data_IF_644075497662
#
_entry.id   IF_644075497662
#
_cell.length_a   1.000
_cell.length_b   1.000
_cell.length_c   1.000
_cell.angle_alpha   90.00
_cell.angle_beta   90.00
_cell.angle_gamma   90.00
#
_symmetry.space_group_name_H-M   'P 1'
#
loop_
_entity.id
_entity.type
_entity.pdbx_description
1 polymer ?
#
# COMPACT_ATOMS: atom_id res chain seq x y z
N UNK A 1 -27.41 29.87 5.74
CA UNK A 1 -28.23 29.09 5.92
C UNK A 1 -27.94 27.93 7.04
N UNK A 2 -28.58 27.65 8.10
CA UNK A 2 -28.29 26.51 9.19
C UNK A 2 -27.88 25.49 8.69
N UNK A 3 -26.51 24.83 8.89
CA UNK A 3 -25.76 23.18 8.37
C UNK A 3 -27.37 22.28 8.81
N UNK A 4 -27.61 21.38 7.94
CA UNK A 4 -28.11 20.75 8.31
C UNK A 4 -27.61 19.15 8.45
N UNK A 5 -27.14 19.07 9.80
CA UNK A 5 -26.56 17.74 10.42
C UNK A 5 -27.35 16.95 10.59
N UNK A 6 -27.07 14.95 9.98
CA UNK A 6 -27.87 13.92 10.47
C UNK A 6 -27.17 12.91 11.34
N UNK A 7 -27.32 12.50 12.44
CA UNK A 7 -25.85 11.37 12.98
C UNK A 7 -27.06 10.06 13.44
N UNK A 8 -25.49 9.14 12.56
CA UNK A 8 -26.13 7.65 12.52
C UNK A 8 -25.98 6.55 13.52
N UNK A 9 -26.45 6.32 14.47
CA UNK A 9 -25.91 5.57 15.75
C UNK A 9 -25.73 3.97 15.12
N UNK A 10 -24.77 3.24 14.92
CA UNK A 10 -24.57 1.58 14.58
C UNK A 10 -25.16 1.13 16.28
N UNK A 11 -25.79 0.35 16.00
CA UNK A 11 -26.03 -0.65 17.65
C UNK A 11 -25.84 -1.89 16.99
N UNK A 12 -25.23 -2.66 15.86
CA UNK A 12 -25.07 -4.13 15.78
C UNK A 12 -23.14 -3.90 16.30
N UNK A 13 -22.64 -5.50 16.26
CA UNK A 13 -21.63 -5.55 16.20
C UNK A 13 -20.93 -5.56 17.88
N UNK A 14 -22.08 -5.37 18.75
CA UNK A 14 -21.84 -5.44 20.33
C UNK A 14 -21.48 -3.81 20.73
N UNK A 15 -21.68 -3.16 19.37
CA UNK A 15 -21.45 -1.50 19.89
C UNK A 15 -22.81 -0.82 20.27
N UNK A 16 -24.00 -1.60 20.26
CA UNK A 16 -25.34 -1.44 21.33
C UNK A 16 -25.71 -1.60 22.75
N UNK A 17 -24.60 -2.65 22.77
CA UNK A 17 -24.64 -3.11 24.55
C UNK A 17 -22.99 -2.13 24.73
N UNK A 18 -22.84 -1.79 24.31
CA UNK A 18 -21.29 -0.89 24.89
C UNK A 18 -21.43 0.05 25.28
N UNK A 19 -22.53 0.69 24.30
CA UNK A 19 -22.74 2.27 24.49
C UNK A 19 -24.12 2.54 24.81
N UNK A 20 -24.49 3.46 25.73
CA UNK A 20 -25.50 3.83 25.93
C UNK A 20 -26.31 5.18 24.96
N UNK A 21 -27.01 4.35 23.89
CA UNK A 21 -27.55 5.04 22.75
C UNK A 21 -28.31 5.99 22.97
N UNK A 22 -28.74 5.50 23.85
CA UNK A 22 -29.90 6.47 24.55
C UNK A 22 -29.24 8.33 25.10
N UNK A 23 -28.50 7.95 25.79
CA UNK A 23 -27.72 9.17 26.05
C UNK A 23 -27.20 9.50 25.28
N UNK A 24 -26.33 9.43 24.05
CA UNK A 24 -25.96 9.54 22.96
C UNK A 24 -26.99 10.42 21.95
N UNK A 25 -28.25 9.98 21.71
CA UNK A 25 -29.49 10.69 20.66
C UNK A 25 -30.03 11.77 21.51
N UNK A 26 -29.84 11.43 23.10
CA UNK A 26 -30.28 13.12 23.55
C UNK A 26 -28.93 14.26 23.45
N UNK A 27 -27.84 13.46 23.27
CA UNK A 27 -26.87 15.21 22.99
C UNK A 27 -26.81 14.99 22.23
N UNK A 28 -27.08 14.02 20.68
CA UNK A 28 -27.35 14.94 19.80
C UNK A 28 -28.59 15.40 19.23
N UNK A 29 -29.34 15.39 19.57
CA UNK A 29 -30.48 15.93 19.64
C UNK A 29 -30.68 17.87 20.27
N UNK A 30 -30.59 17.37 21.70
CA UNK A 30 -30.48 18.34 22.52
C UNK A 30 -29.72 19.65 22.55
N UNK A 31 -28.62 19.31 22.55
CA UNK A 31 -27.69 20.18 22.59
C UNK A 31 -26.96 20.64 20.74
N UNK A 32 -27.14 19.49 19.85
CA UNK A 32 -27.31 20.22 18.47
C UNK A 32 -28.23 20.74 17.68
N UNK A 33 -29.12 19.71 18.06
CA UNK A 33 -30.67 19.68 16.92
C UNK A 33 -30.78 19.05 15.88
N UNK A 34 -29.45 17.95 16.04
CA UNK A 34 -29.16 17.06 15.06
C UNK A 34 -30.65 15.86 14.82
N UNK A 35 -30.81 15.48 13.61
CA UNK A 35 -31.57 14.13 13.35
C UNK A 35 -31.12 13.16 13.78
N UNK A 36 -31.43 12.36 14.33
CA UNK A 36 -30.66 10.87 15.03
C UNK A 36 -31.38 9.43 14.38
N UNK A 37 -30.34 8.67 13.83
CA UNK A 37 -30.80 7.61 13.53
C UNK A 37 -30.22 6.39 13.95
N UNK A 38 -30.80 5.48 13.79
CA UNK A 38 -30.12 3.93 14.37
C UNK A 38 -30.07 2.68 13.32
N UNK A 39 -29.19 2.05 13.50
CA UNK A 39 -29.26 1.07 12.17
C UNK A 39 -28.39 -0.45 13.24
N UNK A 40 -28.63 -1.05 13.18
CA UNK A 40 -27.70 -2.52 13.52
C UNK A 40 -26.85 -2.63 13.06
N UNK A 41 -26.83 -2.51 11.35
CA UNK A 41 -25.79 -2.38 10.73
C UNK A 41 -24.89 -1.61 9.93
N UNK A 42 -24.67 -0.13 10.05
CA UNK A 42 -24.25 0.96 9.05
C UNK A 42 -23.82 0.76 8.04
N UNK A 43 -22.53 -0.30 8.06
CA UNK A 43 -21.77 -0.45 7.20
C UNK A 43 -22.39 -1.59 6.20
N UNK A 44 -23.21 -2.00 6.50
CA UNK A 44 -24.18 -3.08 5.27
C UNK A 44 -24.76 -2.35 4.29
N UNK A 45 -25.06 -2.98 3.24
CA UNK A 45 -25.58 -2.57 2.19
C UNK A 45 -27.08 -1.95 2.75
N UNK A 46 -27.69 -2.16 3.57
CA UNK A 46 -29.38 -1.43 3.64
C UNK A 46 -28.83 -0.51 5.12
N UNK A 47 -27.79 -0.15 5.27
CA UNK A 47 -27.53 0.90 6.28
C UNK A 47 -27.01 1.81 5.14
N UNK A 48 -26.43 1.95 4.36
CA UNK A 48 -25.46 2.26 3.24
C UNK A 48 -26.93 3.17 2.54
N UNK A 49 -27.98 1.92 2.23
CA UNK A 49 -28.95 2.93 1.43
C UNK A 49 -29.75 3.91 2.16
N UNK A 50 -30.25 3.13 3.30
CA UNK A 50 -30.51 4.16 4.37
C UNK A 50 -29.96 5.73 4.71
N UNK A 51 -28.94 5.51 4.41
CA UNK A 51 -28.18 6.81 4.63
C UNK A 51 -28.21 7.42 2.98
N UNK A 52 -28.46 6.84 2.17
CA UNK A 52 -28.25 7.46 0.41
C UNK A 52 -29.83 7.95 0.25
N UNK A 53 -30.71 7.34 0.52
CA UNK A 53 -32.17 7.41 0.56
C UNK A 53 -32.38 8.81 1.29
N UNK A 54 -31.99 9.08 2.66
CA UNK A 54 -32.00 10.08 3.25
C UNK A 54 -31.58 11.28 3.06
N UNK A 55 -30.08 11.14 2.42
CA UNK A 55 -29.55 12.31 1.73
C UNK A 55 -30.72 12.58 0.95
N UNK A 56 -30.63 12.33 -0.12
CA UNK A 56 -31.45 12.67 -1.45
C UNK A 56 -33.07 13.22 -0.68
N UNK A 57 -33.71 12.80 0.17
CA UNK A 57 -34.94 12.91 0.30
C UNK A 57 -34.87 14.25 1.56
N UNK A 58 -34.11 14.58 2.03
CA UNK A 58 -33.91 15.56 3.87
C UNK A 58 -32.76 16.47 3.60
N UNK A 59 -32.07 16.44 1.90
CA UNK A 59 -31.20 17.59 1.94
C UNK A 59 -29.83 17.70 2.81
N UNK A 60 -29.64 16.70 3.56
CA UNK A 60 -28.52 17.07 4.98
C UNK A 60 -27.42 17.34 4.11
N UNK A 61 -26.27 17.36 4.07
CA UNK A 61 -24.72 17.64 3.84
C UNK A 61 -23.83 17.04 4.70
N UNK A 62 -24.14 16.66 6.03
CA UNK A 62 -22.78 16.33 7.04
C UNK A 62 -23.43 15.14 7.49
N UNK A 63 -22.45 14.00 7.68
CA UNK A 63 -22.69 12.68 8.54
C UNK A 63 -21.41 12.79 9.94
N UNK A 64 -22.25 12.42 10.96
CA UNK A 64 -21.24 11.91 12.39
C UNK A 64 -21.32 9.83 12.45
N UNK A 65 -20.51 9.66 12.80
CA UNK A 65 -20.40 8.15 13.01
C UNK A 65 -19.51 7.85 14.32
N UNK A 66 -19.81 7.85 15.38
CA UNK A 66 -18.97 7.45 16.88
C UNK A 66 -18.73 7.97 18.12
N UNK A 67 -19.03 8.13 19.19
CA UNK A 67 -19.18 8.14 20.45
C UNK A 67 -18.64 8.93 21.18
N UNK A 68 -17.13 8.81 21.31
CA UNK A 68 -16.33 9.99 21.81
C UNK A 68 -15.87 11.20 20.75
N UNK A 69 -15.99 10.92 18.99
CA UNK A 69 -15.66 11.82 18.43
C UNK A 69 -17.26 12.60 18.52
N UNK A 70 -18.32 12.20 18.75
CA UNK A 70 -19.44 12.73 18.69
C UNK A 70 -19.26 14.51 18.43
N UNK A 71 -18.82 15.04 19.83
CA UNK A 71 -18.91 16.60 20.32
C UNK A 71 -17.80 17.28 19.12
N UNK A 72 -16.44 16.76 19.41
CA UNK A 72 -16.23 17.25 18.56
C UNK A 72 -15.88 17.17 17.18
N UNK A 73 -16.49 15.91 16.52
CA UNK A 73 -16.90 15.62 15.23
C UNK A 73 -17.93 16.69 14.52
N UNK A 74 -18.86 16.98 15.54
CA UNK A 74 -19.68 18.06 15.46
C UNK A 74 -19.39 19.42 15.08
N UNK A 75 -18.94 19.62 16.65
CA UNK A 75 -17.97 21.43 16.40
C UNK A 75 -16.88 21.35 14.64
N UNK A 76 -16.09 20.82 14.61
CA UNK A 76 -14.92 20.29 13.52
C UNK A 76 -15.74 20.55 12.23
N UNK A 77 -17.06 19.87 12.06
CA UNK A 77 -17.40 19.98 10.83
C UNK A 77 -18.56 21.25 10.51
N UNK A 78 -19.08 21.91 12.08
CA UNK A 78 -19.58 23.38 11.82
C UNK A 78 -18.53 24.49 11.73
N UNK A 79 -17.23 24.21 12.06
CA UNK A 79 -16.02 25.33 12.05
C UNK A 79 -15.38 25.10 10.47
N UNK A 80 -15.30 23.57 9.58
CA UNK A 80 -14.99 23.32 8.68
C UNK A 80 -15.47 23.52 7.47
N UNK A 81 -15.12 24.76 7.00
CA UNK A 81 -15.27 25.31 5.39
C UNK A 81 -15.22 24.15 3.99
N UNK A 82 -15.91 23.70 3.30
CA UNK A 82 -15.84 22.41 2.25
C UNK A 82 -14.06 23.53 1.40
N UNK A 83 -13.29 22.49 1.05
CA UNK A 83 -12.66 23.16 0.72
C UNK A 83 -13.18 23.43 -0.85
N UNK A 84 -12.99 24.33 -1.54
CA UNK A 84 -13.01 24.42 -2.76
C UNK A 84 -12.68 23.35 -4.09
N UNK A 85 -14.10 23.03 -4.64
CA UNK A 85 -13.34 22.24 -5.58
C UNK A 85 -12.12 22.48 -6.45
N UNK A 86 -11.43 21.03 -6.82
CA UNK A 86 -10.38 20.95 -7.37
C UNK A 86 -10.81 21.15 -8.96
N UNK A 87 -10.74 22.56 -9.77
CA UNK A 87 -10.93 22.80 -11.31
C UNK A 87 -10.10 22.12 -11.66
N UNK A 88 -8.62 22.31 -11.81
CA UNK A 88 -7.89 22.19 -12.82
C UNK A 88 -7.89 21.07 -13.33
N UNK A 89 -6.71 20.96 -14.56
CA UNK A 89 -6.40 19.92 -15.42
C UNK A 89 -6.58 18.61 -14.59
N UNK A 90 -6.99 17.36 -14.56
CA UNK A 90 -6.81 16.62 -13.80
C UNK A 90 -5.56 15.23 -14.90
N UNK A 91 -4.33 15.36 -14.34
CA UNK A 91 -2.90 14.56 -14.92
C UNK A 91 -3.70 13.00 -15.28
N UNK A 92 -3.83 12.38 -16.47
CA UNK A 92 -4.39 10.90 -16.26
C UNK A 92 -3.57 9.90 -16.24
N UNK A 93 -1.76 10.49 -16.29
CA UNK A 93 -0.89 9.36 -16.05
C UNK A 93 -0.77 8.75 -15.05
N UNK A 94 -0.38 7.57 -14.28
CA UNK A 94 -0.02 6.65 -13.45
C UNK A 94 1.50 6.91 -13.46
N UNK A 95 2.24 7.19 -12.33
CA UNK A 95 3.40 7.18 -12.14
C UNK A 95 3.29 5.63 -10.88
N UNK A 96 4.24 4.71 -11.32
CA UNK A 96 4.81 3.75 -10.81
C UNK A 96 5.80 3.97 -10.03
N UNK A 97 6.17 3.69 -8.32
CA UNK A 97 7.48 3.47 -8.04
C UNK A 97 8.09 2.13 -7.33
N UNK A 98 9.06 1.72 -8.44
CA UNK A 98 9.78 0.10 -8.17
C UNK A 98 9.76 -0.49 -9.02
N UNK A 99 10.29 -1.18 -9.35
CA UNK A 99 10.03 -2.03 -10.83
C UNK A 99 10.24 -3.38 -10.57
N UNK A 100 9.99 -3.79 -9.01
CA UNK A 100 10.06 -5.04 -8.62
C UNK A 100 8.93 -5.85 -9.06
N UNK A 101 8.27 -7.10 -8.77
CA UNK A 101 7.52 -7.76 -9.46
C UNK A 101 5.42 -7.06 -9.14
N UNK A 102 5.60 -6.69 -7.96
CA UNK A 102 4.45 -5.56 -7.29
C UNK A 102 3.92 -4.10 -8.77
N UNK A 103 5.39 -3.66 -8.69
CA UNK A 103 5.76 -2.51 -9.57
C UNK A 103 5.08 -2.80 -11.04
N UNK A 104 5.79 -4.20 -11.97
CA UNK A 104 5.61 -4.23 -12.79
C UNK A 104 3.90 -4.72 -12.90
N UNK A 105 3.50 -5.76 -11.97
CA UNK A 105 2.20 -6.18 -12.24
C UNK A 105 0.85 -4.78 -11.91
N UNK A 106 1.33 -3.91 -11.39
CA UNK A 106 0.35 -2.64 -11.31
C UNK A 106 0.62 -1.94 -12.58
N UNK A 107 1.85 -1.78 -13.24
CA UNK A 107 2.51 -0.90 -14.25
C UNK A 107 1.35 -1.79 -15.46
N UNK A 108 1.65 -2.41 -15.73
CA UNK A 108 0.47 -3.53 -16.32
C UNK A 108 -0.82 -3.63 -16.59
N UNK A 109 -1.18 -3.62 -15.34
CA UNK A 109 -2.79 -3.27 -15.00
C UNK A 109 -3.42 -2.34 -15.38
N UNK A 110 -2.68 -1.23 -14.87
CA UNK A 110 -3.01 -0.05 -15.15
C UNK A 110 -2.71 0.68 -16.70
N UNK A 111 -1.93 0.16 -17.47
CA UNK A 111 -1.79 -0.09 -18.46
C UNK A 111 -2.91 -0.69 -19.41
N UNK A 112 -3.40 -1.96 -19.05
CA UNK A 112 -4.42 -2.55 -19.81
C UNK A 112 -5.98 -2.05 -19.48
N UNK A 113 -5.81 -0.92 -18.35
CA UNK A 113 -6.91 -0.13 -17.90
C UNK A 113 -7.12 1.25 -19.02
N UNK A 114 -6.21 0.85 -19.82
CA UNK A 114 -6.07 2.31 -21.35
C UNK A 114 -5.60 3.22 -20.59
N UNK A 115 -4.62 3.55 -19.20
CA UNK A 115 -4.02 4.64 -18.56
C UNK A 115 -2.69 4.83 -18.68
N UNK A 116 -1.72 6.03 -19.43
CA UNK A 116 -0.35 5.69 -19.57
C UNK A 116 0.37 6.02 -18.24
N UNK A 117 1.34 4.95 -18.21
CA UNK A 117 2.25 4.89 -17.04
C UNK A 117 3.18 5.41 -17.35
N UNK A 118 3.99 5.75 -15.99
CA UNK A 118 5.48 5.83 -15.36
C UNK A 118 5.89 5.03 -14.87
N UNK A 119 6.46 4.16 -15.22
CA UNK A 119 7.23 3.46 -14.01
C UNK A 119 8.77 3.48 -14.00
N UNK A 120 9.08 3.82 -12.47
CA UNK A 120 10.60 4.26 -11.93
C UNK A 120 11.33 3.44 -11.42
N UNK A 121 12.46 3.11 -11.80
CA UNK A 121 12.83 2.08 -10.89
C UNK A 121 14.54 2.81 -10.58
N UNK A 122 15.15 2.48 -9.37
CA UNK A 122 16.32 3.36 -9.29
C UNK A 122 17.50 2.19 -9.61
N UNK A 123 17.21 1.08 -9.78
CA UNK A 123 18.35 -0.01 -9.86
C UNK A 123 18.00 0.35 -11.68
N UNK A 124 19.70 -0.07 -12.57
CA UNK A 124 19.70 -0.46 -14.07
C UNK A 124 18.80 -1.37 -14.71
N UNK A 125 18.13 -2.20 -13.95
CA UNK A 125 17.12 -3.45 -14.24
C UNK A 125 16.32 -3.32 -13.57
N UNK A 126 14.89 -3.83 -14.34
CA UNK A 126 13.73 -4.41 -13.69
C UNK A 126 14.06 -6.04 -12.57
N UNK A 127 12.74 -6.39 -12.02
CA UNK A 127 12.78 -7.84 -11.44
C UNK A 127 13.20 -7.74 -9.84
N UNK A 128 13.46 -6.66 -9.33
CA UNK A 128 13.40 -6.54 -8.22
C UNK A 128 14.49 -7.73 -7.03
N UNK A 129 13.72 -7.77 -6.16
CA UNK A 129 14.32 -9.47 -5.28
C UNK A 129 13.84 -10.20 -6.23
N UNK A 130 12.57 -10.69 -6.87
CA UNK A 130 12.03 -11.97 -6.97
C UNK A 130 13.28 -12.18 -8.54
N UNK A 131 13.46 -11.89 -9.20
CA UNK A 131 14.83 -11.58 -9.98
C UNK A 131 15.87 -12.69 -9.37
N UNK A 132 16.24 -12.63 -7.81
CA UNK A 132 17.31 -13.30 -7.29
C UNK A 132 16.84 -14.80 -7.05
N UNK A 133 15.98 -14.87 -6.92
CA UNK A 133 15.18 -16.05 -6.54
C UNK A 133 15.09 -17.31 -7.40
N UNK A 134 15.43 -18.28 -7.15
CA UNK A 134 15.57 -19.40 -8.14
C UNK A 134 14.60 -20.10 -8.42
N UNK A 135 13.52 -20.26 -7.26
CA UNK A 135 12.34 -21.28 -7.34
C UNK A 135 11.50 -20.15 -6.26
N UNK A 136 10.26 -20.23 -6.66
CA UNK A 136 9.35 -19.56 -5.46
C UNK A 136 8.52 -20.90 -4.85
N UNK A 137 7.64 -20.62 -4.31
CA UNK A 137 6.45 -21.29 -3.46
C UNK A 137 5.28 -21.21 -5.15
N UNK A 138 4.53 -22.27 -4.94
CA UNK A 138 3.41 -22.12 -6.07
C UNK A 138 2.53 -21.17 -5.43
N UNK A 139 1.60 -20.69 -6.29
CA UNK A 139 0.59 -19.23 -6.15
C UNK A 139 -0.87 -19.84 -6.31
N UNK A 140 -0.86 -21.49 -6.79
CA UNK A 140 -1.94 -22.52 -7.05
C UNK A 140 -2.12 -23.64 -6.28
N UNK A 141 -3.05 -24.14 -5.82
CA UNK A 141 -3.08 -25.23 -5.02
C UNK A 141 -2.89 -26.18 -6.19
N UNK A 142 -2.07 -27.65 -5.92
CA UNK A 142 -1.81 -28.02 -4.58
C UNK A 142 -0.45 -27.98 -3.45
N UNK A 143 -0.19 -26.53 -3.78
CA UNK A 143 1.31 -25.66 -3.44
C UNK A 143 2.31 -26.50 -2.80
N UNK A 144 2.76 -27.60 -4.02
CA UNK A 144 3.84 -28.76 -4.15
C UNK A 144 5.04 -28.25 -4.66
N UNK A 145 5.05 -28.09 -6.01
CA UNK A 145 6.02 -28.16 -6.59
C UNK A 145 6.47 -26.75 -6.84
N UNK A 146 7.37 -26.32 -6.38
CA UNK A 146 8.40 -24.78 -6.64
C UNK A 146 8.75 -24.49 -8.32
N UNK A 147 7.52 -23.06 -8.31
CA UNK A 147 7.29 -22.49 -9.69
C UNK A 147 8.92 -21.64 -10.26
N UNK A 148 9.13 -21.74 -11.37
CA UNK A 148 9.60 -20.08 -11.62
C UNK A 148 9.16 -19.12 -11.28
N UNK A 149 10.19 -17.99 -10.96
CA UNK A 149 9.94 -16.82 -11.01
C UNK A 149 9.48 -16.31 -12.43
N UNK A 150 8.12 -15.63 -12.48
CA UNK A 150 7.45 -15.04 -13.90
C UNK A 150 8.03 -13.90 -14.28
N UNK A 151 9.76 -13.43 -13.77
CA UNK A 151 9.47 -12.10 -13.59
C UNK A 151 10.56 -11.65 -15.05
N UNK A 152 10.67 -12.76 -16.11
CA UNK A 152 11.29 -12.25 -17.19
C UNK A 152 10.22 -12.23 -18.13
N UNK A 153 9.19 -12.67 -18.25
CA UNK A 153 8.32 -12.68 -19.06
C UNK A 153 7.28 -10.82 -18.41
N UNK A 154 7.16 -10.80 -17.37
CA UNK A 154 7.01 -9.65 -16.79
C UNK A 154 7.85 -8.52 -17.84
N UNK A 155 9.00 -8.74 -17.23
CA UNK A 155 10.13 -7.57 -17.60
C UNK A 155 9.73 -7.75 -18.90
N UNK A 156 9.68 -8.40 -20.22
CA UNK A 156 9.52 -8.39 -21.54
C UNK A 156 8.43 -7.63 -21.80
N UNK A 157 7.13 -8.04 -20.93
CA UNK A 157 5.74 -7.50 -21.12
C UNK A 157 5.66 -6.10 -20.92
N UNK A 158 6.24 -5.43 -19.71
CA UNK A 158 6.77 -4.30 -19.51
C UNK A 158 7.31 -3.31 -20.38
N UNK A 159 8.52 -3.78 -21.25
CA UNK A 159 9.12 -3.24 -21.54
C UNK A 159 8.49 -3.18 -23.58
N UNK A 160 7.82 -4.18 -24.13
CA UNK A 160 7.35 -3.57 -25.13
C UNK A 160 5.54 -2.97 -24.63
N UNK A 161 5.27 -2.65 -23.71
CA UNK A 161 3.93 -1.93 -23.68
C UNK A 161 4.32 -0.72 -24.10
N UNK A 162 3.68 -0.08 -24.76
CA UNK A 162 2.71 1.33 -25.42
C UNK A 162 3.13 2.06 -24.36
N UNK A 163 2.24 1.76 -23.45
CA UNK A 163 1.50 2.60 -22.83
C UNK A 163 2.58 2.93 -21.26
N UNK A 164 3.24 2.34 -21.48
CA UNK A 164 4.39 2.40 -20.36
C UNK A 164 5.78 2.59 -20.28
N UNK A 165 6.01 4.17 -19.99
CA UNK A 165 7.03 4.78 -20.26
C UNK A 165 8.39 4.25 -19.13
N UNK A 166 9.24 3.80 -19.52
CA UNK A 166 10.33 2.92 -18.17
C UNK A 166 11.41 3.95 -18.28
N UNK A 167 11.33 4.42 -16.92
CA UNK A 167 12.43 5.72 -16.40
C UNK A 167 13.59 4.31 -15.56
N UNK A 168 14.60 3.66 -15.83
CA UNK A 168 15.67 2.67 -15.16
C UNK A 168 16.67 3.81 -14.61
N UNK A 169 17.26 3.60 -13.48
CA UNK A 169 18.76 4.27 -12.70
C UNK A 169 17.58 5.78 -12.36
N UNK A 170 16.80 5.71 -11.42
CA UNK A 170 15.86 6.67 -11.46
C UNK A 170 15.36 7.22 -9.75
N UNK A 171 15.98 7.84 -9.47
CA UNK A 171 15.23 8.52 -7.78
C UNK A 171 14.10 9.54 -7.61
N UNK A 172 13.29 9.15 -6.55
CA UNK A 172 12.46 10.67 -6.91
C UNK A 172 13.17 11.28 -5.81
N UNK A 173 13.13 12.48 -6.27
CA UNK A 173 13.76 13.82 -5.16
C UNK A 173 12.71 14.64 -4.18
N UNK A 174 11.93 14.92 -5.06
CA UNK A 174 10.53 15.59 -4.47
C UNK A 174 9.01 15.35 -5.14
N UNK A 175 8.30 15.16 -4.25
CA UNK A 175 6.87 15.35 -4.88
C UNK A 175 6.12 16.37 -4.25
N UNK A 176 5.32 17.32 -5.03
CA UNK A 176 4.35 18.02 -4.63
C UNK A 176 2.93 17.87 -5.68
N UNK A 177 2.13 18.75 -4.95
CA UNK A 177 0.62 18.82 -5.41
C UNK A 177 0.18 17.94 -4.60
N UNK A 178 -1.34 17.83 -5.38
CA UNK A 178 -2.29 16.28 -4.82
C UNK A 178 -2.75 15.52 -5.38
N UNK A 179 -3.78 14.64 -5.32
CA UNK A 179 -4.31 13.82 -5.90
C UNK A 179 -5.00 14.30 -6.98
N UNK A 180 -4.79 13.63 -8.80
CA UNK A 180 -4.76 14.31 -9.81
C UNK A 180 -4.05 15.25 -10.49
N UNK A 181 -3.14 15.87 -9.45
CA UNK A 181 -1.55 16.77 -10.29
C UNK A 181 -0.69 16.86 -9.36
N UNK A 182 0.16 15.79 -9.29
CA UNK A 182 1.52 16.06 -8.68
C UNK A 182 2.75 16.15 -9.39
N UNK A 183 3.11 17.12 -9.02
CA UNK A 183 4.03 17.13 -9.55
C UNK A 183 5.90 16.60 -9.18
N UNK A 184 6.60 15.51 -9.68
CA UNK A 184 7.48 14.35 -9.47
C UNK A 184 8.64 14.90 -9.86
N UNK A 185 10.04 15.57 -8.82
CA UNK A 185 11.08 15.89 -9.43
C UNK A 185 11.65 14.23 -8.98
N UNK A 186 12.45 13.86 -10.26
CA UNK A 186 13.39 12.80 -10.17
C UNK A 186 14.47 12.62 -10.94
N UNK A 187 15.77 12.56 -9.94
CA UNK A 187 16.95 11.93 -10.84
C UNK A 187 17.49 11.01 -11.83
N UNK A 188 17.22 11.21 -12.83
CA UNK A 188 17.67 10.29 -13.83
C UNK A 188 19.30 9.59 -14.35
N UNK A 189 20.01 9.09 -13.67
CA UNK A 189 21.10 8.87 -13.78
C UNK A 189 21.67 10.54 -13.12
N UNK A 190 22.22 11.25 -13.80
CA UNK A 190 22.82 12.76 -13.17
C UNK A 190 21.76 13.66 -13.33
N UNK A 191 20.50 13.64 -14.53
CA UNK A 191 19.50 14.09 -14.66
C UNK A 191 18.90 14.71 -13.95
N UNK A 192 17.73 15.90 -14.03
CA UNK A 192 17.04 15.86 -13.24
C UNK A 192 15.55 15.81 -14.24
N UNK A 193 14.45 15.80 -13.84
CA UNK A 193 13.76 14.94 -15.09
C UNK A 193 12.21 15.72 -14.12
N UNK A 194 11.62 16.45 -14.50
CA UNK A 194 10.09 16.58 -14.18
C UNK A 194 8.82 16.03 -14.43
N UNK A 195 8.72 15.47 -14.04
CA UNK A 195 6.93 14.52 -14.47
C UNK A 195 5.36 15.36 -13.80
N UNK A 196 4.42 15.49 -14.44
CA UNK A 196 2.81 15.46 -13.71
C UNK A 196 2.18 14.49 -13.91
N UNK A 197 1.54 13.79 -12.97
CA UNK A 197 0.86 12.56 -13.08
C UNK A 197 -0.34 12.76 -12.25
N UNK A 198 -1.20 11.95 -12.52
CA UNK A 198 -2.61 12.02 -11.34
C UNK A 198 -2.53 11.79 -10.23
N UNK A 199 -1.55 10.17 -10.48
CA UNK A 199 -1.67 9.30 -9.07
C UNK A 199 -0.14 8.62 -9.01
N UNK A 200 0.28 8.33 -7.98
CA UNK A 200 1.22 7.62 -7.99
C UNK A 200 0.69 6.39 -6.96
N UNK A 201 1.76 4.97 -7.33
CA UNK A 201 1.30 3.78 -6.97
C UNK A 201 3.42 3.60 -6.21
N UNK A 202 3.31 3.74 -5.08
CA UNK A 202 4.71 3.01 -4.04
C UNK A 202 4.72 1.40 -4.00
N UNK A 203 5.64 0.93 -4.83
CA UNK A 203 6.08 -0.65 -4.89
C UNK A 203 7.10 -0.92 -4.82
N UNK A 204 7.92 0.09 -3.86
CA UNK A 204 9.57 0.11 -3.58
C UNK A 204 10.24 -1.31 -2.97
N UNK A 205 8.91 -2.26 -2.43
CA UNK A 205 9.87 -3.59 -1.75
C UNK A 205 10.16 -3.32 -0.76
N UNK A 206 11.00 -4.18 -0.19
CA UNK A 206 11.38 -4.39 1.32
C UNK A 206 13.20 -4.16 1.41
N UNK A 207 13.67 -4.19 1.85
CA UNK A 207 15.25 -4.00 2.47
C UNK A 207 15.44 -5.31 3.60
N UNK A 208 16.33 -6.31 3.44
CA UNK A 208 16.97 -7.00 3.64
C UNK A 208 17.51 -6.49 5.38
N UNK A 209 17.17 -7.20 6.59
CA UNK A 209 17.73 -6.65 7.63
C UNK A 209 19.05 -6.64 7.90
N UNK A 210 19.45 -5.78 8.34
CA UNK A 210 21.54 -5.55 8.48
C UNK A 210 21.82 -6.84 9.18
N UNK A 211 22.42 -8.02 8.79
CA UNK A 211 22.93 -8.47 9.28
C UNK A 211 24.16 -8.77 10.32
N UNK A 212 25.15 -7.33 10.16
CA UNK A 212 25.48 -6.93 10.69
C UNK A 212 25.03 -6.91 12.69
N UNK A 213 24.11 -6.15 12.32
CA UNK A 213 23.43 -6.09 14.08
C UNK A 213 23.63 -7.64 14.66
N UNK A 214 23.54 -8.87 13.78
CA UNK A 214 22.99 -10.06 14.84
C UNK A 214 24.49 -10.61 14.77
N UNK A 215 25.49 -10.25 15.26
CA UNK A 215 26.53 -10.71 15.54
C UNK A 215 27.00 -11.99 16.82
N UNK A 216 25.49 -12.01 17.42
CA UNK A 216 25.38 -12.44 18.86
C UNK A 216 24.94 -14.14 18.15
N UNK A 217 24.16 -14.06 16.90
CA UNK A 217 24.05 -15.77 15.95
C UNK A 217 25.36 -15.49 15.29
N UNK A 218 26.62 -15.24 15.39
CA UNK A 218 27.60 -15.65 14.54
C UNK A 218 27.53 -15.12 13.05
N UNK A 219 26.55 -14.26 12.73
CA UNK A 219 27.21 -13.58 11.47
C UNK A 219 28.19 -12.59 11.81
N UNK A 220 28.85 -12.86 10.70
CA UNK A 220 30.49 -11.94 10.89
C UNK A 220 31.85 -12.91 11.65
N UNK A 221 31.54 -13.48 12.45
CA UNK A 221 32.02 -14.50 13.68
C UNK A 221 32.62 -15.50 12.84
N UNK A 222 31.71 -16.40 12.27
CA UNK A 222 31.72 -17.97 11.20
C UNK A 222 31.53 -17.25 10.11
N UNK A 223 32.03 -17.67 9.11
CA UNK A 223 32.25 -17.72 7.49
C UNK A 223 30.94 -18.54 7.12
N UNK A 224 30.58 -19.76 7.76
CA UNK A 224 29.19 -20.71 7.53
C UNK A 224 27.64 -20.00 7.74
N UNK A 225 27.62 -18.86 8.62
CA UNK A 225 27.21 -18.34 8.89
C UNK A 225 26.15 -17.37 8.23
N UNK A 226 25.78 -17.45 7.50
CA UNK A 226 25.44 -16.68 5.74
C UNK A 226 23.65 -16.16 6.32
N UNK A 227 23.22 -15.28 5.23
CA UNK A 227 22.03 -14.25 5.13
C UNK A 227 21.24 -15.61 4.08
N UNK A 228 20.09 -15.20 4.36
CA UNK A 228 19.32 -15.81 3.27
C UNK A 228 19.28 -15.00 1.93
N UNK A 229 19.74 -14.13 1.96
CA UNK A 229 20.25 -14.07 0.39
C UNK A 229 21.51 -14.00 -0.10
N UNK A 230 22.11 -14.53 0.79
CA UNK A 230 23.65 -15.08 0.56
C UNK A 230 22.88 -16.51 -0.31
N UNK A 231 22.55 -17.45 0.11
CA UNK A 231 21.78 -18.45 0.52
C UNK A 231 21.08 -18.40 -0.79
N UNK A 232 20.05 -18.11 -1.52
CA UNK A 232 19.59 -17.68 -2.16
C UNK A 232 20.98 -17.44 -3.54
N UNK A 233 21.43 -16.65 -3.24
CA UNK A 233 22.60 -16.48 -4.77
C UNK A 233 23.59 -17.80 -4.98
N UNK A 234 23.70 -18.46 -3.63
CA UNK A 234 24.36 -19.97 -3.82
C UNK A 234 23.52 -21.33 -4.85
N UNK A 235 22.60 -20.89 -4.25
CA UNK A 235 21.56 -22.01 -5.36
C UNK A 235 20.76 -21.49 -6.70
N UNK A 236 21.06 -20.00 -6.92
CA UNK A 236 21.27 -19.45 -8.19
C UNK A 236 21.95 -19.93 -9.09
N UNK A 237 22.88 -20.00 -8.67
CA UNK A 237 24.57 -20.38 -8.90
C UNK A 237 24.69 -22.02 -9.12
N UNK A 238 24.09 -22.57 -8.13
CA UNK A 238 23.48 -23.91 -8.94
C UNK A 238 24.64 -24.70 -7.37
N UNK A 239 25.14 -23.89 -6.70
CA UNK A 239 25.92 -24.60 -5.73
C UNK A 239 25.49 -24.11 -4.31
N UNK A 240 25.51 -25.24 -3.71
CA UNK A 240 25.17 -24.92 -1.75
C UNK A 240 26.55 -25.84 -1.36
N UNK A 241 27.54 -24.64 -0.75
CA UNK A 241 28.67 -25.14 -0.39
C UNK A 241 28.81 -24.43 1.14
N UNK A 242 29.63 -24.78 2.01
CA UNK A 242 29.96 -23.95 3.46
C UNK A 242 31.39 -22.87 2.77
N UNK A 243 30.90 -21.75 3.18
CA UNK A 243 31.84 -20.59 2.73
C UNK A 243 32.89 -21.22 3.28
N UNK A 244 33.21 -21.76 4.32
CA UNK A 244 34.93 -22.20 4.82
C UNK A 244 35.37 -22.99 4.18
N UNK A 245 35.21 -23.67 3.76
CA UNK A 245 36.23 -24.64 2.99
C UNK A 245 35.50 -25.12 1.64
N UNK A 246 34.16 -24.59 0.89
CA UNK A 246 33.42 -25.03 -0.13
C UNK A 246 32.69 -26.60 -0.46
N UNK A 247 33.23 -26.80 0.80
CA UNK A 247 32.08 -28.13 1.04
C UNK A 247 30.87 -28.22 1.18
N UNK A 248 30.03 -29.43 0.53
CA UNK A 248 28.11 -28.90 0.74
C UNK A 248 27.99 -29.57 2.68
N UNK A 249 27.39 -28.52 2.86
CA UNK A 249 26.89 -28.70 4.47
C UNK A 249 26.38 -30.13 4.41
N UNK A 250 26.79 -30.84 5.79
CA UNK A 250 26.02 -31.98 6.27
C UNK A 250 24.28 -31.46 7.09
N UNK A 251 24.56 -30.76 7.85
CA UNK A 251 23.62 -29.99 8.36
C UNK A 251 23.08 -28.26 8.48
N UNK A 252 21.98 -28.08 7.97
CA UNK A 252 21.26 -26.57 7.99
C UNK A 252 20.68 -26.03 8.92
N UNK A 253 20.83 -25.20 9.61
CA UNK A 253 19.59 -24.73 10.69
C UNK A 253 19.59 -22.87 10.37
N UNK A 254 17.74 -23.01 10.12
CA UNK A 254 17.51 -21.64 9.60
C UNK A 254 16.54 -20.87 10.77
N UNK A 255 17.31 -19.70 10.94
CA UNK A 255 17.15 -18.73 11.98
C UNK A 255 16.19 -17.74 11.33
N UNK A 256 14.77 -17.94 11.53
CA UNK A 256 13.56 -17.13 10.71
C UNK A 256 13.51 -16.03 12.23
N UNK A 257 13.45 -14.63 11.01
CA UNK A 257 13.11 -13.31 12.05
C UNK A 257 13.75 -12.51 12.77
N UNK A 258 15.52 -12.99 12.04
CA UNK A 258 16.46 -12.81 13.11
C UNK A 258 16.08 -11.15 13.07
N UNK A 259 16.23 -10.27 14.14
CA UNK A 259 16.23 -8.98 14.49
C UNK A 259 14.97 -8.49 13.75
N UNK A 260 13.98 -8.65 12.81
CA UNK A 260 12.92 -8.17 13.02
C UNK A 260 11.72 -8.00 13.65
N UNK A 261 12.08 -9.14 14.98
CA UNK A 261 10.97 -9.19 16.11
C UNK A 261 11.76 -8.83 17.35
N UNK A 262 12.89 -8.51 17.16
CA UNK A 262 13.23 -7.95 18.35
C UNK A 262 13.27 -6.45 18.67
N UNK A 263 12.77 -6.55 19.57
CA UNK A 263 12.78 -5.07 20.57
C UNK A 263 14.02 -4.93 20.83
#
# INVERSE_FOLDING_TARGET
MASKARVYICTGCGIGEALNVEALRGVAESEFGAKVSEHGHLCGPEGVEMIRRDRQTEGWDRVVIAEDQLRMGIVKIEKTDFPDPFTGEIAQTVMVVGGGIAGMTAALEVAAAGREVVLLEQKPNLGGWLSEFRRISPSRAPYRDLEVPPVAEKIAAVREHPRIKLMLSTTIEKVAGQPGAFEVTARQNDEIVEKRVGSIVLATGWQPYDAGKLGHLGFGLSPDVITNVMLEQQVKEGRLARPSDGKPPRDVVFIQCAGSRDE
#
